data_IF_461875302537
#
_entry.id   IF_461875302537
#
_cell.length_a   1.000
_cell.length_b   1.000
_cell.length_c   1.000
_cell.angle_alpha   90.00
_cell.angle_beta   90.00
_cell.angle_gamma   90.00
#
_symmetry.space_group_name_H-M   'P 1'
#
loop_
_entity.id
_entity.type
_entity.pdbx_description
1 polymer ?
#
# COMPACT_ATOMS: atom_id res chain seq x y z
N UNK A 1 4.87 3.35 13.60
CA UNK A 1 5.67 1.56 13.33
C UNK A 1 7.43 1.98 13.03
N UNK A 2 8.28 1.64 13.65
CA UNK A 2 9.20 1.43 13.18
C UNK A 2 9.63 0.24 12.41
N UNK A 3 10.02 0.98 11.00
CA UNK A 3 10.13 -0.35 9.92
C UNK A 3 11.70 -0.50 9.81
N UNK A 4 12.09 -1.49 9.95
CA UNK A 4 13.68 -2.31 9.97
C UNK A 4 13.42 -3.18 8.40
N UNK A 5 14.36 -2.74 7.79
CA UNK A 5 14.36 -3.12 6.53
C UNK A 5 13.29 -3.78 5.69
N UNK A 6 12.11 -3.37 5.53
CA UNK A 6 10.99 -4.12 5.45
C UNK A 6 10.00 -4.73 5.86
N UNK A 7 10.35 -4.70 7.27
CA UNK A 7 9.73 -5.84 8.27
C UNK A 7 8.89 -5.10 9.42
N UNK A 8 8.15 -5.53 9.58
CA UNK A 8 7.47 -4.77 11.44
C UNK A 8 8.70 -5.23 12.36
N UNK A 9 9.09 -4.55 12.91
CA UNK A 9 9.87 -5.08 14.50
C UNK A 9 9.01 -5.87 15.62
N UNK A 10 7.58 -5.81 15.32
CA UNK A 10 7.01 -6.34 16.60
C UNK A 10 5.99 -7.46 16.04
N UNK A 11 6.18 -7.58 14.66
CA UNK A 11 5.52 -9.13 14.33
C UNK A 11 6.31 -10.08 13.53
N UNK A 12 5.93 -11.13 13.57
CA UNK A 12 4.54 -11.88 14.34
C UNK A 12 4.79 -11.24 16.39
N UNK A 13 3.82 -11.57 16.57
CA UNK A 13 3.56 -11.47 18.38
C UNK A 13 3.17 -12.72 18.90
N UNK A 14 2.62 -13.74 18.53
CA UNK A 14 2.51 -15.00 18.84
C UNK A 14 3.74 -15.65 18.99
N UNK A 15 4.24 -16.49 20.44
CA UNK A 15 5.41 -17.74 20.29
C UNK A 15 5.39 -18.55 19.07
N UNK A 16 4.16 -19.02 18.99
CA UNK A 16 3.67 -20.06 17.49
C UNK A 16 3.66 -19.64 16.44
N UNK A 17 3.28 -17.92 16.00
CA UNK A 17 3.77 -17.87 15.18
C UNK A 17 5.37 -17.51 14.28
N UNK A 18 6.29 -16.73 15.60
CA UNK A 18 7.36 -16.54 15.76
C UNK A 18 8.28 -17.73 15.42
N UNK A 19 8.04 -18.83 15.64
CA UNK A 19 8.63 -20.20 15.11
C UNK A 19 8.40 -20.94 13.73
N UNK A 20 6.84 -20.48 13.77
CA UNK A 20 6.17 -21.25 12.19
C UNK A 20 7.34 -20.17 10.83
N UNK A 21 7.24 -18.48 11.25
CA UNK A 21 8.52 -17.78 10.28
C UNK A 21 9.61 -18.24 10.91
N UNK A 22 10.15 -18.67 11.48
CA UNK A 22 11.75 -19.22 11.60
C UNK A 22 11.67 -20.73 10.49
N UNK A 23 10.47 -21.60 10.35
CA UNK A 23 10.95 -22.64 9.83
C UNK A 23 10.49 -22.31 8.43
N UNK A 24 9.69 -21.44 7.86
CA UNK A 24 8.92 -21.32 6.65
C UNK A 24 9.77 -19.81 5.85
N UNK A 25 10.43 -19.18 6.78
CA UNK A 25 11.42 -18.08 6.46
C UNK A 25 10.57 -17.10 6.26
N UNK A 26 9.18 -16.83 6.81
CA UNK A 26 8.41 -15.98 7.12
C UNK A 26 8.47 -14.34 6.54
N UNK A 27 9.74 -14.07 6.97
CA UNK A 27 10.14 -12.78 6.76
C UNK A 27 10.28 -12.84 5.21
N UNK A 28 10.97 -13.50 4.29
CA UNK A 28 11.14 -12.88 3.16
C UNK A 28 9.49 -13.24 2.18
N UNK A 29 8.31 -13.44 2.54
CA UNK A 29 7.02 -13.32 2.10
C UNK A 29 5.90 -12.20 2.87
N UNK A 30 6.27 -12.54 4.71
CA UNK A 30 4.83 -11.17 5.19
C UNK A 30 6.09 -10.22 5.44
N UNK A 31 6.34 -9.43 4.40
CA UNK A 31 6.94 -8.02 4.69
C UNK A 31 5.92 -7.31 5.33
N UNK A 32 6.01 -5.97 4.88
CA UNK A 32 5.37 -4.80 5.08
C UNK A 32 4.28 -4.42 4.23
N UNK A 33 4.37 -4.27 3.27
CA UNK A 33 3.61 -4.43 2.28
C UNK A 33 2.51 -5.30 2.04
N UNK A 34 3.10 -6.57 2.69
CA UNK A 34 1.79 -7.91 2.92
C UNK A 34 0.80 -7.52 4.03
N UNK A 35 1.21 -6.80 4.96
CA UNK A 35 0.81 -6.63 6.33
C UNK A 35 -0.05 -5.36 6.21
N UNK A 36 0.54 -4.49 5.42
CA UNK A 36 -0.23 -3.02 4.62
C UNK A 36 -1.23 -3.55 4.06
N UNK A 37 -1.60 -4.58 3.92
CA UNK A 37 -2.75 -4.90 2.78
C UNK A 37 -3.74 -5.80 3.95
N UNK A 38 -3.70 -5.90 4.83
CA UNK A 38 -4.42 -6.26 6.10
C UNK A 38 -5.39 -5.15 6.40
N UNK A 39 -4.91 -4.04 6.60
CA UNK A 39 -5.36 -2.92 7.08
C UNK A 39 -6.44 -2.03 5.91
N UNK A 40 -6.17 -2.72 4.96
CA UNK A 40 -6.55 -1.91 3.63
C UNK A 40 -8.17 -2.18 3.74
N UNK A 41 -9.12 -1.38 3.58
CA UNK A 41 -10.59 -2.15 3.26
C UNK A 41 -10.67 -2.97 1.90
N UNK A 42 -11.44 -3.22 1.82
CA UNK A 42 -11.93 -4.29 0.53
C UNK A 42 -12.28 -3.37 -0.26
N UNK A 43 -12.05 -3.02 -1.61
CA UNK A 43 -12.39 -2.26 -2.58
C UNK A 43 -13.84 -2.39 -3.38
N UNK A 44 -14.59 -3.35 -2.66
CA UNK A 44 -15.90 -4.08 -3.15
C UNK A 44 -16.93 -2.95 -3.81
N UNK A 45 -16.69 -1.90 -3.99
CA UNK A 45 -17.75 -1.00 -4.60
C UNK A 45 -17.18 -0.32 -5.79
N UNK A 46 -16.02 -0.40 -6.05
CA UNK A 46 -15.37 0.78 -6.65
C UNK A 46 -14.80 -0.44 -8.02
N UNK A 47 -14.91 0.81 -9.15
CA UNK A 47 -14.32 -0.14 -10.75
C UNK A 47 -13.35 -0.69 -11.01
N UNK A 48 -13.02 -1.75 -11.01
CA UNK A 48 -11.46 -2.39 -12.20
C UNK A 48 -10.58 -1.24 -12.30
N UNK A 49 -11.40 -0.83 -13.18
CA UNK A 49 -10.75 0.33 -14.66
C UNK A 49 -10.37 1.53 -13.51
N UNK A 50 -10.80 2.07 -12.79
CA UNK A 50 -10.67 3.26 -12.06
C UNK A 50 -9.42 2.64 -10.95
N UNK A 51 -9.33 1.33 -10.39
CA UNK A 51 -8.26 1.35 -9.87
C UNK A 51 -6.64 1.09 -10.38
N UNK A 52 -7.25 0.12 -11.68
CA UNK A 52 -6.05 -0.05 -12.56
C UNK A 52 -5.58 1.26 -13.24
N UNK A 53 -6.28 1.83 -13.31
CA UNK A 53 -5.76 3.59 -13.83
C UNK A 53 -5.21 3.97 -12.52
N UNK A 54 -5.68 4.43 -11.31
CA UNK A 54 -4.99 4.96 -10.25
C UNK A 54 -3.77 3.96 -9.85
N UNK A 55 -3.47 3.03 -10.31
CA UNK A 55 -2.21 2.02 -9.97
C UNK A 55 -0.94 2.47 -11.13
N UNK A 56 -1.75 2.71 -11.84
CA UNK A 56 -0.82 2.93 -13.97
C UNK A 56 -0.49 4.24 -13.43
N UNK A 57 -1.07 5.03 -13.19
CA UNK A 57 -0.63 6.60 -13.29
C UNK A 57 0.07 6.90 -12.07
N UNK A 58 -0.17 6.41 -10.78
CA UNK A 58 0.88 6.68 -9.52
C UNK A 58 2.24 5.60 -10.06
N UNK A 59 2.24 4.52 -11.25
CA UNK A 59 3.11 4.09 -11.33
C UNK A 59 4.17 4.39 -12.12
N UNK A 60 3.60 5.21 -13.40
CA UNK A 60 4.36 6.06 -14.47
C UNK A 60 4.94 7.32 -14.07
N UNK A 61 4.31 7.59 -12.45
CA UNK A 61 4.99 9.28 -11.94
C UNK A 61 6.57 8.39 -11.27
N UNK A 62 6.01 6.88 -10.62
CA UNK A 62 7.36 6.56 -10.21
C UNK A 62 8.79 6.21 -11.28
N UNK A 63 8.31 5.51 -12.39
CA UNK A 63 9.31 5.19 -13.18
C UNK A 63 9.99 6.55 -13.70
N UNK A 64 9.00 7.46 -14.02
CA UNK A 64 9.60 8.84 -14.11
C UNK A 64 10.64 9.57 -13.24
N UNK A 65 10.01 9.22 -11.85
CA UNK A 65 11.09 9.72 -10.74
C UNK A 65 12.25 8.55 -10.60
N UNK A 66 12.53 7.36 -10.76
CA UNK A 66 13.65 6.26 -11.04
C UNK A 66 14.32 6.43 -12.09
N UNK A 67 13.93 7.08 -13.36
CA UNK A 67 14.98 7.14 -14.42
C UNK A 67 15.34 8.60 -14.28
N UNK A 68 14.85 9.45 -13.92
CA UNK A 68 15.96 11.01 -13.49
C UNK A 68 16.74 10.45 -12.30
N UNK A 69 16.55 9.48 -11.33
CA UNK A 69 17.29 9.24 -10.04
C UNK A 69 17.07 10.12 -8.99
N UNK A 70 15.52 10.37 -8.99
CA UNK A 70 14.77 11.25 -7.92
C UNK A 70 13.57 10.12 -6.46
N UNK A 71 13.55 10.72 -5.67
CA UNK A 71 12.28 10.30 -4.95
C UNK A 71 11.13 10.95 -5.43
N UNK A 72 10.11 10.01 -5.44
CA UNK A 72 8.49 11.14 -5.30
C UNK A 72 8.19 11.14 -4.12
N UNK A 73 8.18 12.46 -3.54
CA UNK A 73 7.54 12.77 -2.39
C UNK A 73 6.16 13.94 -2.56
N UNK A 74 5.14 13.27 -1.80
CA UNK A 74 3.25 13.83 -2.01
C UNK A 74 3.57 15.00 -1.12
N UNK A 75 3.10 15.73 -1.52
CA UNK A 75 2.94 17.50 -1.08
C UNK A 75 1.36 17.01 0.25
N UNK A 76 0.55 15.99 0.03
CA UNK A 76 0.01 16.10 0.60
C UNK A 76 -0.91 14.75 0.79
N UNK A 77 -1.89 14.73 1.71
CA UNK A 77 -2.93 12.99 2.43
C UNK A 77 -3.40 12.75 1.03
N UNK A 78 -3.80 13.37 -0.06
CA UNK A 78 -4.49 12.88 -1.21
C UNK A 78 -3.80 13.48 -2.34
N UNK A 79 -2.90 12.61 -2.63
CA UNK A 79 -2.27 13.77 -3.63
C UNK A 79 -2.89 13.93 -5.10
N UNK A 80 -3.06 13.34 -5.19
CA UNK A 80 -4.33 13.84 -6.90
C UNK A 80 -5.65 13.24 -6.14
N UNK A 81 -6.78 13.87 -6.90
CA UNK A 81 -7.89 13.31 -6.74
C UNK A 81 -9.03 13.27 -8.13
N UNK A 82 -9.27 12.32 -7.64
CA UNK A 82 -9.47 11.04 -9.14
C UNK A 82 -10.76 10.76 -9.46
N UNK A 83 -11.47 10.99 -8.61
CA UNK A 83 -12.80 10.45 -8.72
C UNK A 83 -13.97 11.72 -10.05
N UNK A 84 -13.29 12.65 -10.39
CA UNK A 84 -13.81 13.19 -11.56
C UNK A 84 -13.21 13.47 -13.01
N UNK A 85 -12.04 12.30 -12.52
CA UNK A 85 -11.12 12.32 -13.66
C UNK A 85 -11.69 11.88 -14.84
N UNK A 86 -12.40 11.06 -14.94
CA UNK A 86 -12.71 9.55 -15.77
C UNK A 86 -11.54 9.01 -16.67
N UNK A 87 -10.44 8.86 -16.06
CA UNK A 87 -9.42 8.16 -16.35
C UNK A 87 -8.65 8.94 -17.58
N UNK A 88 -8.61 9.84 -17.94
CA UNK A 88 -7.70 10.96 -17.99
C UNK A 88 -6.60 11.12 -17.46
N UNK A 89 -5.57 10.68 -18.21
CA UNK A 89 -3.93 10.34 -17.68
C UNK A 89 -3.33 11.94 -17.85
N UNK A 90 -3.83 12.90 -19.22
CA UNK A 90 -3.10 14.29 -18.79
C UNK A 90 -3.74 15.05 -17.76
N UNK A 91 -4.94 14.84 -17.35
CA UNK A 91 -5.13 15.92 -16.22
C UNK A 91 -5.06 15.23 -15.98
N UNK A 92 -5.12 13.84 -14.82
CA UNK A 92 -4.29 13.65 -14.26
C UNK A 92 -2.86 13.87 -13.46
N UNK A 93 -2.05 13.57 -14.57
CA UNK A 93 -0.33 14.45 -14.34
C UNK A 93 -0.36 16.18 -13.90
N UNK A 94 -1.01 16.97 -14.75
CA UNK A 94 -1.47 18.31 -14.02
C UNK A 94 -1.38 18.35 -12.77
N UNK A 95 -2.66 17.99 -12.11
CA UNK A 95 -2.53 17.77 -10.77
C UNK A 95 -1.35 17.10 -10.29
N UNK A 96 -1.02 16.32 -10.20
CA UNK A 96 0.23 15.45 -9.56
C UNK A 96 1.27 16.10 -9.95
N UNK A 97 1.67 17.09 -11.13
CA UNK A 97 3.21 18.07 -11.15
C UNK A 97 2.75 18.64 -9.98
N UNK A 98 1.69 19.76 -10.00
CA UNK A 98 1.05 21.07 -9.94
C UNK A 98 1.19 21.23 -8.20
N UNK A 99 -0.03 19.76 -7.81
CA UNK A 99 -0.11 20.00 -6.50
C UNK A 99 0.06 18.73 -5.81
N UNK A 100 0.20 17.91 -6.18
CA UNK A 100 0.39 16.20 -5.82
C UNK A 100 1.37 16.02 -5.20
N UNK A 101 2.54 16.01 -6.17
CA UNK A 101 3.80 15.52 -5.54
C UNK A 101 4.94 16.69 -6.21
N UNK A 102 6.58 15.92 -5.39
CA UNK A 102 7.54 16.78 -5.83
C UNK A 102 8.54 15.81 -5.94
N UNK A 103 9.58 16.20 -7.02
CA UNK A 103 10.71 15.14 -7.47
C UNK A 103 11.56 15.57 -5.92
N UNK A 104 12.03 14.72 -5.34
CA UNK A 104 13.43 15.25 -4.61
C UNK A 104 14.59 14.50 -5.34
N UNK A 105 16.01 14.96 -5.74
CA UNK A 105 17.01 14.20 -6.29
C UNK A 105 17.62 12.98 -5.31
N UNK A 106 18.10 12.03 -5.47
CA UNK A 106 18.95 10.86 -4.42
C UNK A 106 20.02 11.96 -4.75
N UNK A 107 20.24 12.70 -3.53
CA UNK A 107 22.12 13.07 -3.18
C UNK A 107 22.90 11.85 -3.28
N UNK A 108 23.80 11.65 -3.86
CA UNK A 108 25.10 11.21 -3.43
C UNK A 108 25.88 11.85 -2.80
N UNK A 109 25.72 11.38 -1.22
CA UNK A 109 26.04 12.31 0.05
C UNK A 109 26.74 13.65 -0.12
N UNK A 110 26.52 14.92 0.23
CA UNK A 110 27.16 15.90 0.46
C UNK A 110 26.64 16.95 -0.39
N UNK A 111 25.89 18.04 -0.38
CA UNK A 111 25.83 19.38 0.29
C UNK A 111 24.89 20.40 0.43
N UNK A 112 24.84 21.01 1.22
CA UNK A 112 23.52 21.84 1.65
C UNK A 112 23.73 22.94 0.80
N UNK A 113 22.92 22.42 -0.90
CA UNK A 113 22.91 23.88 -2.00
C UNK A 113 21.60 23.62 -2.21
N UNK A 114 21.32 24.78 -2.20
CA UNK A 114 20.47 25.13 -2.90
C UNK A 114 19.65 24.61 -3.84
N UNK A 115 19.68 23.52 -4.43
CA UNK A 115 19.42 23.13 -5.82
C UNK A 115 17.89 23.08 -6.37
N UNK A 116 17.56 23.75 -7.18
CA UNK A 116 16.29 23.52 -7.48
C UNK A 116 15.66 21.98 -7.65
N UNK A 117 14.43 21.56 -7.31
CA UNK A 117 14.02 20.42 -7.24
C UNK A 117 13.40 20.22 -9.02
N UNK A 118 14.04 19.04 -9.19
CA UNK A 118 13.74 18.54 -10.52
C UNK A 118 12.09 18.90 -10.81
N UNK A 119 11.63 19.23 -12.06
CA UNK A 119 10.80 19.39 -12.45
C UNK A 119 9.96 18.14 -13.56
N UNK A 120 9.05 18.05 -13.14
CA UNK A 120 8.00 17.22 -13.95
C UNK A 120 8.14 17.00 -15.62
N UNK A 121 8.63 16.39 -16.62
CA UNK A 121 8.21 16.86 -17.53
C UNK A 121 7.21 16.17 -18.74
N UNK A 122 5.91 17.13 -18.63
CA UNK A 122 4.64 15.96 -18.99
C UNK A 122 4.88 15.15 -20.29
N UNK A 123 5.75 15.65 -21.27
CA UNK A 123 5.79 15.11 -22.76
C UNK A 123 6.22 13.56 -22.49
N UNK A 124 7.29 13.83 -21.14
CA UNK A 124 7.88 12.57 -21.34
C UNK A 124 6.92 11.63 -20.40
N UNK A 125 5.99 12.06 -19.49
CA UNK A 125 5.34 11.40 -18.64
C UNK A 125 4.10 10.82 -19.69
N UNK A 126 3.44 11.23 -20.56
CA UNK A 126 2.74 10.84 -21.50
C UNK A 126 3.36 10.05 -22.27
N UNK A 127 4.53 9.88 -22.81
CA UNK A 127 5.22 9.20 -23.67
C UNK A 127 5.41 8.16 -22.81
N UNK A 128 5.65 8.14 -21.64
CA UNK A 128 5.92 6.84 -20.63
C UNK A 128 4.09 6.16 -20.39
N UNK A 129 3.07 6.57 -20.60
CA UNK A 129 2.04 6.32 -20.39
C UNK A 129 1.32 5.45 -21.71
N UNK A 130 1.65 6.27 -22.51
CA UNK A 130 1.33 5.46 -24.59
C UNK A 130 2.38 4.29 -24.46
N UNK A 131 3.47 4.28 -23.93
CA UNK A 131 4.25 2.88 -24.30
C UNK A 131 3.42 1.75 -23.07
N UNK A 132 2.32 1.64 -22.13
CA UNK A 132 2.10 0.83 -21.24
C UNK A 132 0.95 0.15 -22.59
N UNK A 133 1.00 -1.01 -22.39
CA UNK A 133 0.49 -1.75 -23.14
C UNK A 133 -0.91 -2.79 -23.40
N UNK A 134 -2.02 -3.02 -23.57
CA UNK A 134 -3.30 -3.59 -22.97
C UNK A 134 -2.82 -4.59 -21.98
N UNK A 135 -1.85 -5.55 -22.40
CA UNK A 135 -1.44 -6.49 -21.43
C UNK A 135 -0.58 -5.95 -20.25
N UNK A 136 -0.13 -4.66 -20.08
CA UNK A 136 0.29 -4.29 -18.98
C UNK A 136 -1.29 -3.73 -17.94
N UNK A 137 -1.87 -3.25 -18.57
CA UNK A 137 -3.68 -2.97 -17.63
C UNK A 137 -4.15 -4.05 -17.62
N UNK A 138 -4.14 -5.04 -17.84
CA UNK A 138 -4.81 -6.72 -17.53
C UNK A 138 -3.63 -7.11 -16.19
N UNK A 139 -2.31 -7.49 -16.75
CA UNK A 139 -1.75 -7.68 -15.04
C UNK A 139 -1.99 -6.89 -14.00
N UNK A 140 -2.02 -5.39 -14.46
CA UNK A 140 -2.38 -4.39 -12.91
C UNK A 140 -3.74 -4.99 -12.58
N UNK A 141 -4.97 -5.33 -13.55
CA UNK A 141 -6.20 -5.87 -12.99
C UNK A 141 -6.19 -7.47 -12.13
N UNK A 142 -5.41 -8.23 -12.93
CA UNK A 142 -4.94 -9.28 -12.15
C UNK A 142 -4.47 -8.99 -10.22
N UNK A 143 -3.49 -7.96 -10.53
CA UNK A 143 -2.43 -8.01 -9.37
C UNK A 143 -3.57 -7.35 -8.44
N UNK A 144 -4.72 -6.18 -8.78
CA UNK A 144 -5.64 -5.31 -7.86
C UNK A 144 -6.52 -6.58 -7.18
N UNK A 145 -7.03 -7.83 -8.18
CA UNK A 145 -7.41 -8.60 -7.97
C UNK A 145 -7.03 -9.30 -6.96
N UNK A 146 -5.52 -10.08 -7.08
CA UNK A 146 -5.31 -10.72 -5.86
C UNK A 146 -5.31 -9.86 -4.69
N UNK A 147 -4.70 -9.00 -4.74
CA UNK A 147 -4.75 -8.22 -3.58
C UNK A 147 -6.05 -8.06 -2.57
N UNK A 148 -7.27 -7.61 -3.58
CA UNK A 148 -9.05 -7.83 -2.66
C UNK A 148 -8.87 -8.90 -2.08
N UNK A 149 -8.54 -10.36 -3.09
CA UNK A 149 -9.00 -11.65 -2.52
C UNK A 149 -7.94 -12.13 -1.29
N UNK A 150 -6.67 -11.90 -1.22
CA UNK A 150 -6.04 -11.54 0.08
C UNK A 150 -6.09 -11.21 0.93
N UNK A 151 -6.66 -9.75 0.93
CA UNK A 151 -6.66 -8.90 2.52
C UNK A 151 -7.67 -9.51 3.34
N UNK A 152 -8.53 -10.14 3.17
CA UNK A 152 -9.61 -11.24 4.32
C UNK A 152 -8.36 -11.97 4.88
N UNK A 153 -8.17 -12.48 4.28
CA UNK A 153 -7.39 -13.86 4.06
C UNK A 153 -5.97 -13.04 5.26
N UNK A 154 -5.00 -12.20 4.65
CA UNK A 154 -4.16 -11.70 5.83
C UNK A 154 -4.65 -10.76 7.00
N UNK A 155 -5.91 -10.07 6.62
CA UNK A 155 -6.74 -9.58 8.21
C UNK A 155 -7.17 -10.42 9.24
N UNK A 156 -7.41 -11.68 8.94
CA UNK A 156 -7.65 -13.03 9.98
C UNK A 156 -6.32 -13.44 10.29
N UNK A 157 -5.51 -13.32 9.30
CA UNK A 157 -4.12 -13.86 10.00
C UNK A 157 -3.51 -13.05 10.66
N UNK A 158 -3.38 -11.87 10.53
CA UNK A 158 -2.81 -10.98 11.52
C UNK A 158 -3.84 -11.01 13.24
N UNK A 159 -5.16 -11.01 12.94
CA UNK A 159 -5.86 -11.26 13.96
C UNK A 159 -5.75 -12.70 14.95
N UNK A 160 -5.58 -13.75 14.10
CA UNK A 160 -4.98 -14.91 14.88
C UNK A 160 -4.27 -15.00 15.82
N UNK A 161 -3.18 -14.13 15.19
CA UNK A 161 -1.33 -13.96 15.71
C UNK A 161 -1.81 -13.14 17.12
N UNK A 162 -2.93 -12.24 16.71
CA UNK A 162 -2.78 -11.57 18.34
C UNK A 162 -3.83 -12.62 19.29
N UNK A 163 -5.04 -12.95 18.62
CA UNK A 163 -5.78 -14.02 19.53
C UNK A 163 -4.93 -15.03 20.26
N UNK A 164 -3.89 -15.70 19.83
CA UNK A 164 -2.81 -16.56 20.13
C UNK A 164 -1.88 -15.83 21.09
N UNK A 165 -1.22 -14.89 20.82
CA UNK A 165 -0.55 -14.08 21.65
C UNK A 165 -1.17 -13.45 22.71
N UNK A 166 -2.70 -13.37 23.13
CA UNK A 166 -3.42 -13.12 24.52
C UNK A 166 -3.65 -14.66 25.13
N UNK A 167 -3.57 -15.59 24.25
CA UNK A 167 -3.78 -17.09 25.26
C UNK A 167 -2.23 -17.76 25.53
N UNK A 168 -1.16 -17.13 25.07
CA UNK A 168 -0.28 -17.34 25.52
C UNK A 168 0.54 -16.77 26.45
N UNK A 169 0.01 -15.35 26.97
CA UNK A 169 0.14 -15.04 27.73
C UNK A 169 -1.27 -14.77 28.82
N UNK A 170 -1.73 -15.70 28.88
CA UNK A 170 -2.35 -16.28 29.97
C UNK A 170 -4.32 -15.99 30.26
N UNK A 171 -4.73 -15.05 29.08
CA UNK A 171 -5.54 -14.21 29.03
C UNK A 171 -6.58 -15.45 28.21
N UNK A 172 -7.48 -15.75 29.29
CA UNK A 172 -8.03 -17.59 29.03
C UNK A 172 -9.49 -16.77 28.14
N UNK A 173 -10.20 -15.89 28.44
CA UNK A 173 -11.43 -15.49 27.98
C UNK A 173 -11.11 -14.35 26.96
N UNK A 174 -10.43 -14.57 25.58
CA UNK A 174 -10.40 -13.62 24.44
C UNK A 174 -10.96 -14.26 23.36
N UNK A 175 -11.78 -13.17 22.61
CA UNK A 175 -12.27 -14.04 21.20
C UNK A 175 -12.42 -12.68 20.62
N UNK A 176 -12.72 -12.60 18.97
CA UNK A 176 -13.12 -11.24 18.23
C UNK A 176 -14.43 -11.87 18.05
N UNK A 177 -15.12 -10.36 18.15
CA UNK A 177 -16.78 -10.34 18.06
C UNK A 177 -17.14 -9.31 17.27
N UNK A 178 -17.89 -9.71 16.32
CA UNK A 178 -18.11 -8.79 15.60
C UNK A 178 -19.01 -7.41 16.01
N UNK A 179 -18.84 -6.06 15.79
CA UNK A 179 -19.92 -5.60 16.70
C UNK A 179 -20.19 -4.61 15.44
N UNK A 180 -19.98 -4.44 14.40
CA UNK A 180 -20.68 -3.80 12.83
C UNK A 180 -20.45 -4.50 12.31
N UNK A 181 -22.12 -3.87 11.40
CA UNK A 181 -22.24 -4.86 10.07
C UNK A 181 -20.94 -3.77 9.10
N UNK A 182 -20.40 -5.12 8.33
CA UNK A 182 -19.08 -4.84 6.95
C UNK A 182 -19.33 -4.03 6.07
N UNK A 183 -20.70 -3.83 5.70
CA UNK A 183 -21.43 -2.87 5.18
C UNK A 183 -21.43 -1.08 5.63
N UNK A 184 -21.50 -0.84 6.92
CA UNK A 184 -21.03 0.20 7.49
C UNK A 184 -19.84 0.85 8.00
N UNK A 185 -19.27 -0.80 8.43
CA UNK A 185 -17.50 -0.29 8.96
C UNK A 185 -17.38 -1.57 8.59
N UNK A 186 -16.10 -2.02 6.86
CA UNK A 186 -15.31 -3.01 6.80
C UNK A 186 -14.82 -3.27 7.80
N UNK A 187 -14.24 -2.13 9.09
CA UNK A 187 -13.25 -2.70 10.37
C UNK A 187 -14.60 -3.23 11.31
N UNK A 188 -14.75 -4.48 11.49
CA UNK A 188 -16.17 -4.79 12.26
C UNK A 188 -15.76 -5.75 13.25
N UNK A 189 -14.62 -6.19 13.41
CA UNK A 189 -13.98 -7.16 14.38
C UNK A 189 -13.39 -5.99 15.70
N UNK A 190 -14.08 -6.82 17.14
CA UNK A 190 -13.27 -6.03 17.98
C UNK A 190 -12.80 -7.33 18.45
N UNK A 191 -11.75 -7.36 19.64
CA UNK A 191 -11.12 -8.41 20.21
C UNK A 191 -11.74 -7.52 21.39
N UNK A 192 -11.99 -8.42 22.14
CA UNK A 192 -12.68 -9.03 23.73
C UNK A 192 -11.84 -9.74 24.32
N UNK A 193 -11.15 -8.78 25.45
CA UNK A 193 -10.43 -9.68 26.78
C UNK A 193 -10.87 -9.62 27.99
N UNK A 194 -11.36 -10.50 28.57
CA UNK A 194 -11.68 -10.68 30.23
C UNK A 194 -10.48 -10.82 30.91
N UNK A 195 -10.63 -10.27 31.91
CA UNK A 195 -9.76 -10.98 33.25
C UNK A 195 -10.46 -11.96 33.92
#
# INVERSE_FOLDING_TARGET
>A
MVECHGVFKNFPLSCCLKGLFGTFKGDEFIRVPFLRLAAQPPSVDDKLEDLVFNLLSRAVLQTFAFKHNCKLKRKKRKAVKTKNMKNNFEVYIEDAATNGFTLIKKEANGDNNKAENPKFCLEELMTLWHQLTQFTFTKAGIFILLQNYLQPVIENFVLFDRLVYLKENGVKHCEFKKILNVKISPRCLALIANK
#
